data_IF_706029606048
#
_entry.id   IF_706029606048
#
_cell.length_a   1.000
_cell.length_b   1.000
_cell.length_c   1.000
_cell.angle_alpha   90.00
_cell.angle_beta   90.00
_cell.angle_gamma   90.00
#
_symmetry.space_group_name_H-M   'P 1'
#
loop_
_entity.id
_entity.type
_entity.pdbx_description
1 polymer ?
#
# COMPACT_ATOMS: atom_id res chain seq x y z
N UNK A 1 1.66 53.56 -20.16
CA UNK A 1 0.58 54.47 -20.91
C UNK A 1 -0.93 53.74 -20.79
N UNK A 2 -1.76 54.69 -20.51
CA UNK A 2 -3.38 54.65 -20.77
C UNK A 2 -4.17 53.55 -20.45
N UNK A 3 -4.71 53.22 -19.05
CA UNK A 3 -6.05 53.51 -19.03
C UNK A 3 -7.46 53.72 -19.60
N UNK A 4 -8.29 52.37 -19.49
CA UNK A 4 -9.64 53.18 -19.27
C UNK A 4 -10.58 52.28 -18.46
N UNK A 5 -11.06 52.53 -17.48
CA UNK A 5 -12.04 51.91 -16.96
C UNK A 5 -13.58 52.19 -17.87
N UNK A 6 -14.21 51.31 -17.62
CA UNK A 6 -16.14 52.09 -17.26
C UNK A 6 -16.72 51.09 -16.78
N UNK A 7 -17.31 52.01 -16.08
CA UNK A 7 -18.60 51.56 -15.07
C UNK A 7 -19.83 51.43 -15.97
N UNK A 8 -20.74 51.00 -15.65
CA UNK A 8 -22.12 50.87 -15.48
C UNK A 8 -23.37 50.56 -14.76
N UNK A 9 -23.57 51.69 -14.13
CA UNK A 9 -25.00 51.34 -13.25
C UNK A 9 -26.26 51.19 -14.13
N UNK A 10 -27.51 50.71 -13.50
CA UNK A 10 -28.96 51.19 -13.54
C UNK A 10 -29.55 50.04 -13.23
N UNK A 11 -30.19 49.75 -11.90
CA UNK A 11 -31.26 50.53 -11.60
C UNK A 11 -33.06 50.35 -12.15
N UNK A 12 -33.79 49.44 -11.18
CA UNK A 12 -35.67 50.10 -11.03
C UNK A 12 -36.02 48.78 -11.65
N UNK A 13 -37.48 48.60 -10.93
CA UNK A 13 -38.04 49.18 -9.99
C UNK A 13 -39.23 47.60 -9.56
N UNK A 14 -39.28 48.42 -8.46
CA UNK A 14 -40.74 47.84 -7.65
C UNK A 14 -41.89 47.74 -8.61
N UNK A 15 -42.85 46.76 -8.07
CA UNK A 15 -44.45 47.23 -8.17
C UNK A 15 -45.01 46.39 -7.60
N UNK A 16 -45.58 46.79 -6.52
CA UNK A 16 -46.29 46.45 -5.23
C UNK A 16 -47.91 46.55 -6.03
N UNK A 17 -48.92 45.85 -5.96
CA UNK A 17 -50.41 46.14 -5.59
C UNK A 17 -50.79 44.84 -5.06
N UNK A 18 -51.65 45.29 -4.25
CA UNK A 18 -52.63 44.95 -3.06
C UNK A 18 -54.05 44.79 -3.78
N UNK A 19 -55.14 44.01 -2.96
CA UNK A 19 -56.28 43.95 -2.99
C UNK A 19 -57.22 42.71 -3.55
N UNK A 20 -58.10 42.09 -2.71
CA UNK A 20 -59.20 41.37 -2.97
C UNK A 20 -59.78 40.34 -2.00
N UNK A 21 -60.26 40.74 -1.43
CA UNK A 21 -60.96 40.03 0.24
C UNK A 21 -62.55 39.11 -0.80
N UNK A 22 -62.58 37.98 -0.54
CA UNK A 22 -63.73 37.61 -0.61
C UNK A 22 -64.19 36.55 -0.15
N UNK A 23 -65.36 35.79 1.04
CA UNK A 23 -65.03 34.86 1.59
C UNK A 23 -66.10 33.76 1.22
N UNK A 24 -65.43 32.67 1.65
CA UNK A 24 -66.01 31.12 2.29
C UNK A 24 -66.37 29.69 0.95
N UNK A 25 -66.36 29.02 1.10
CA UNK A 25 -66.54 27.81 1.41
C UNK A 25 -65.98 26.68 1.88
N UNK A 26 -65.76 25.87 2.92
CA UNK A 26 -65.56 24.22 2.84
C UNK A 26 -65.77 23.12 2.10
N UNK A 27 -64.33 22.86 1.92
CA UNK A 27 -64.99 21.10 1.62
C UNK A 27 -63.52 20.47 1.62
N UNK A 28 -63.63 19.29 2.49
CA UNK A 28 -62.81 18.31 2.80
C UNK A 28 -61.80 18.12 1.50
N UNK A 29 -60.27 17.46 2.14
CA UNK A 29 -59.76 16.56 1.36
C UNK A 29 -59.24 16.45 0.11
N UNK A 30 -57.76 15.55 0.42
CA UNK A 30 -57.26 14.57 1.11
C UNK A 30 -55.26 15.05 0.88
N UNK A 31 -55.05 15.10 2.07
CA UNK A 31 -53.38 14.62 2.15
C UNK A 31 -52.83 14.38 1.52
N UNK A 32 -52.18 15.12 -0.04
CA UNK A 32 -50.93 14.38 -0.51
C UNK A 32 -49.56 14.20 0.28
N UNK A 33 -48.86 13.46 0.47
CA UNK A 33 -48.15 13.48 1.53
C UNK A 33 -46.92 13.78 1.21
N UNK A 34 -46.68 14.94 1.23
CA UNK A 34 -44.81 15.57 1.47
C UNK A 34 -43.88 14.73 1.56
N UNK A 35 -43.54 13.90 -0.17
CA UNK A 35 -41.93 13.04 -0.06
C UNK A 35 -41.19 13.81 0.38
N UNK A 36 -40.87 14.57 1.20
CA UNK A 36 -39.36 14.80 1.56
C UNK A 36 -38.39 14.47 0.53
N UNK A 37 -38.19 14.48 -0.79
CA UNK A 37 -37.00 13.96 -1.54
C UNK A 37 -35.91 14.21 -0.05
N UNK A 38 -35.35 13.22 0.29
CA UNK A 38 -34.14 12.78 1.17
C UNK A 38 -33.00 13.58 0.02
N UNK A 39 -32.60 14.86 0.17
CA UNK A 39 -31.18 15.31 -0.49
C UNK A 39 -30.11 14.63 0.20
N UNK A 40 -29.55 13.62 -0.80
CA UNK A 40 -28.39 12.88 -0.37
C UNK A 40 -27.11 13.67 -0.64
N UNK A 41 -26.55 14.56 0.93
CA UNK A 41 -25.97 15.00 0.89
C UNK A 41 -24.84 14.83 -0.02
N UNK A 42 -23.99 15.18 -0.59
CA UNK A 42 -22.71 14.26 -1.65
C UNK A 42 -21.59 14.52 -0.57
N UNK A 43 -21.37 13.35 -0.24
CA UNK A 43 -20.55 13.16 0.85
C UNK A 43 -19.03 14.42 0.44
N UNK A 44 -18.01 14.70 1.25
CA UNK A 44 -16.97 15.93 1.32
C UNK A 44 -16.21 15.20 0.29
N UNK A 45 -15.13 15.32 -0.55
CA UNK A 45 -13.81 15.06 -1.67
C UNK A 45 -13.13 14.77 0.27
N UNK A 46 -12.16 13.40 -0.16
CA UNK A 46 -11.60 13.32 0.52
C UNK A 46 -10.23 11.95 -0.32
N UNK A 47 -8.96 12.73 0.25
CA UNK A 47 -7.71 12.29 -0.34
C UNK A 47 -6.85 11.90 1.20
N UNK A 48 -6.66 10.54 0.18
CA UNK A 48 -6.03 9.13 1.47
C UNK A 48 -4.75 9.28 0.68
N UNK A 49 -3.52 9.24 1.22
CA UNK A 49 -2.13 8.91 0.96
C UNK A 49 -1.89 7.50 2.03
N UNK A 50 -1.62 6.72 0.61
CA UNK A 50 -1.83 5.01 1.49
C UNK A 50 0.05 5.33 1.32
N UNK A 51 0.79 4.44 2.14
CA UNK A 51 2.12 4.23 2.09
C UNK A 51 2.52 2.48 2.05
N UNK A 52 2.71 1.90 0.85
CA UNK A 52 2.60 0.33 0.90
C UNK A 52 3.75 0.24 -0.05
N UNK A 53 4.43 -1.26 0.89
CA UNK A 53 5.26 -1.73 0.52
C UNK A 53 5.28 -2.00 -1.44
N UNK A 54 6.33 -2.08 -1.97
CA UNK A 54 6.51 -2.37 -3.22
C UNK A 54 5.58 -3.49 -4.21
N UNK A 55 5.76 -4.64 -3.14
CA UNK A 55 5.20 -5.72 -3.83
C UNK A 55 4.15 -6.11 -4.32
N UNK A 56 3.04 -4.54 -3.34
CA UNK A 56 1.66 -4.58 -3.40
C UNK A 56 1.14 -3.79 -4.78
N UNK A 57 2.09 -3.12 -5.39
CA UNK A 57 1.62 -2.12 -6.53
C UNK A 57 0.35 -2.93 -7.31
N UNK A 58 0.23 -3.98 -7.95
CA UNK A 58 -0.36 -4.48 -8.47
C UNK A 58 -1.57 -4.70 -8.19
N UNK A 59 -1.96 -5.46 -7.28
CA UNK A 59 -2.94 -5.25 -6.33
C UNK A 59 -3.81 -4.54 -5.55
N UNK A 60 -2.88 -3.44 -5.33
CA UNK A 60 -3.66 -2.14 -4.59
C UNK A 60 -3.88 -1.03 -5.82
N UNK A 61 -3.33 -1.23 -6.88
CA UNK A 61 -3.63 -0.21 -8.14
C UNK A 61 -5.02 -0.76 -8.65
N UNK A 62 -5.07 -2.46 -9.09
CA UNK A 62 -6.90 -2.87 -9.01
C UNK A 62 -7.46 -2.59 -7.94
N UNK A 63 -6.79 -2.85 -6.69
CA UNK A 63 -8.07 -2.09 -5.36
C UNK A 63 -8.70 -1.15 -5.85
N UNK A 64 -7.81 0.37 -5.98
CA UNK A 64 -7.80 1.68 -6.03
C UNK A 64 -9.31 1.71 -7.08
N UNK A 65 -8.93 1.21 -8.32
CA UNK A 65 -10.26 1.51 -9.42
C UNK A 65 -11.08 0.45 -8.56
N UNK A 66 -11.38 -0.36 -7.92
CA UNK A 66 -12.37 -1.10 -7.28
C UNK A 66 -13.23 -0.41 -6.10
N UNK A 67 -12.37 0.49 -5.30
CA UNK A 67 -12.42 1.45 -4.48
C UNK A 67 -13.37 2.88 -4.87
N UNK A 68 -13.44 2.83 -6.29
CA UNK A 68 -14.50 3.86 -6.79
C UNK A 68 -15.55 3.68 -6.55
N UNK A 69 -15.80 2.79 -6.94
CA UNK A 69 -17.22 1.99 -6.34
C UNK A 69 -18.04 1.83 -5.30
N UNK A 70 -17.15 1.88 -4.66
CA UNK A 70 -17.74 1.92 -2.88
C UNK A 70 -17.58 3.55 -2.14
N UNK A 71 -16.49 3.81 -2.54
CA UNK A 71 -16.27 5.60 -1.90
C UNK A 71 -15.90 6.56 -2.84
N UNK A 72 -17.27 7.21 -3.87
CA UNK A 72 -16.52 7.66 -4.98
C UNK A 72 -15.94 8.89 -4.61
N UNK A 73 -16.25 9.45 -3.58
CA UNK A 73 -16.17 10.60 -2.92
C UNK A 73 -14.44 10.65 -2.28
N UNK A 74 -13.80 9.48 -2.23
CA UNK A 74 -12.26 9.19 -1.44
C UNK A 74 -11.66 9.08 -3.01
N UNK A 75 -10.45 9.88 -2.68
CA UNK A 75 -9.23 9.70 -3.37
C UNK A 75 -8.18 9.14 -3.14
N UNK A 76 -7.80 7.86 -3.55
CA UNK A 76 -6.63 6.97 -2.69
C UNK A 76 -5.31 7.52 -3.58
N UNK A 77 -4.38 7.68 -2.98
CA UNK A 77 -2.86 8.55 -3.66
C UNK A 77 -1.77 7.49 -2.93
N UNK A 78 -1.24 6.50 -3.37
CA UNK A 78 -0.56 5.56 -3.32
C UNK A 78 0.95 5.87 -3.35
N UNK A 79 2.02 6.12 -2.11
CA UNK A 79 3.35 5.77 -2.20
C UNK A 79 3.89 4.53 -2.21
N UNK A 80 4.47 3.94 -3.14
CA UNK A 80 5.28 2.70 -3.46
C UNK A 80 6.46 2.42 -3.31
N UNK A 81 6.91 2.11 -2.18
CA UNK A 81 8.46 2.03 -1.73
C UNK A 81 8.91 0.73 -0.97
N UNK A 82 9.84 0.92 -0.79
CA UNK A 82 10.66 -0.10 0.44
C UNK A 82 10.29 0.08 1.48
N UNK A 83 9.72 -0.81 2.48
CA UNK A 83 8.80 -0.47 3.81
C UNK A 83 9.72 0.50 5.08
N UNK A 84 10.85 0.50 4.26
CA UNK A 84 11.86 1.30 5.26
C UNK A 84 12.06 2.63 4.32
N UNK A 85 12.47 2.97 3.36
CA UNK A 85 11.92 4.16 3.29
C UNK A 85 11.01 4.78 3.23
N UNK A 86 10.01 4.35 3.36
CA UNK A 86 8.70 4.38 3.60
C UNK A 86 8.66 4.99 4.61
N UNK A 87 8.71 4.18 5.84
CA UNK A 87 9.26 4.35 7.04
C UNK A 87 9.73 5.91 7.73
N UNK A 88 10.86 5.85 6.98
CA UNK A 88 11.54 6.99 7.04
C UNK A 88 11.06 8.30 6.47
N UNK A 89 10.22 8.68 5.56
CA UNK A 89 9.42 9.44 4.86
C UNK A 89 8.49 9.60 5.86
N UNK A 90 7.61 8.81 6.55
CA UNK A 90 6.86 9.43 7.79
C UNK A 90 7.58 9.93 9.04
N UNK A 91 8.62 9.23 9.13
CA UNK A 91 9.25 10.29 10.56
C UNK A 91 9.98 11.25 10.09
N UNK A 92 10.42 12.00 9.03
CA UNK A 92 9.99 13.06 8.18
C UNK A 92 9.61 14.04 7.98
N UNK A 93 8.00 13.48 8.32
CA UNK A 93 6.92 14.34 8.45
C UNK A 93 6.36 14.24 6.75
N UNK A 94 6.78 13.43 6.21
CA UNK A 94 5.54 13.48 5.00
C UNK A 94 4.03 12.77 5.63
N UNK A 95 3.03 13.37 4.60
CA UNK A 95 1.57 13.05 4.88
C UNK A 95 1.33 11.48 4.62
N UNK A 96 0.60 10.99 5.23
CA UNK A 96 0.38 9.63 5.14
C UNK A 96 -0.66 9.31 6.38
N UNK A 97 -1.94 8.65 5.66
CA UNK A 97 -3.04 8.12 6.46
C UNK A 97 -2.94 6.65 6.60
N UNK A 98 -2.17 6.13 5.81
CA UNK A 98 -2.55 4.08 6.20
C UNK A 98 -0.98 4.23 5.83
N UNK A 99 -0.10 3.06 6.21
CA UNK A 99 0.83 2.58 6.11
C UNK A 99 0.53 0.88 6.11
N UNK A 100 1.27 0.10 4.83
CA UNK A 100 1.54 -1.50 5.08
C UNK A 100 2.77 -1.63 4.57
N UNK A 101 3.13 -2.54 5.65
CA UNK A 101 4.35 -2.79 5.23
C UNK A 101 4.88 -3.88 5.07
N UNK A 102 5.70 -4.74 4.46
CA UNK A 102 5.77 -6.01 4.24
C UNK A 102 7.01 -7.10 5.14
N UNK A 103 6.58 -6.00 6.53
CA UNK A 103 7.27 -6.50 7.67
C UNK A 103 7.26 -6.27 8.91
N UNK A 104 6.94 -7.54 9.65
CA UNK A 104 6.80 -6.44 11.09
C UNK A 104 7.54 -5.44 11.92
N UNK A 105 9.21 -5.74 11.15
CA UNK A 105 10.13 -4.83 12.09
C UNK A 105 9.56 -3.22 11.40
N UNK A 106 9.28 -2.57 10.52
CA UNK A 106 9.14 -1.36 10.39
C UNK A 106 8.01 -1.12 10.76
N UNK A 107 7.19 -1.27 10.93
CA UNK A 107 5.88 -0.71 11.50
C UNK A 107 5.97 -0.83 13.23
N UNK A 108 6.23 -2.04 13.53
CA UNK A 108 7.04 -2.23 15.06
C UNK A 108 8.14 -0.63 15.65
N UNK A 109 8.58 0.13 14.52
CA UNK A 109 9.45 1.04 14.60
C UNK A 109 8.78 1.71 14.45
N UNK A 110 7.49 2.16 14.46
CA UNK A 110 6.88 3.54 14.37
C UNK A 110 5.53 3.03 15.73
N UNK A 111 5.19 1.95 16.00
CA UNK A 111 4.50 1.44 17.16
C UNK A 111 4.34 1.79 18.65
N UNK A 112 4.51 2.68 19.01
CA UNK A 112 4.82 2.64 20.97
C UNK A 112 4.35 1.52 21.57
N UNK A 113 3.34 0.56 21.17
CA UNK A 113 2.81 -1.10 21.54
C UNK A 113 3.96 -1.70 21.68
N UNK A 114 5.09 -1.89 20.43
CA UNK A 114 5.75 -2.70 20.27
C UNK A 114 6.66 -2.63 21.69
N UNK A 115 8.38 -3.76 20.88
CA UNK A 115 9.01 -3.89 21.64
C UNK A 115 9.84 -2.63 22.07
N UNK A 116 10.00 -1.85 22.97
CA UNK A 116 11.05 -1.27 23.26
C UNK A 116 12.18 -1.19 22.34
N UNK A 117 12.96 -2.89 22.57
CA UNK A 117 14.36 -3.15 21.43
C UNK A 117 13.90 -3.10 20.12
N UNK A 118 13.00 -2.67 19.81
CA UNK A 118 12.67 -2.88 18.36
C UNK A 118 12.64 -0.84 17.59
N UNK A 119 11.53 -0.41 18.96
CA UNK A 119 11.23 0.83 18.60
C UNK A 119 11.63 1.86 19.60
N UNK A 120 13.24 1.62 19.31
CA UNK A 120 14.12 2.12 20.36
C UNK A 120 14.36 3.97 20.24
N UNK A 121 13.45 4.48 18.92
CA UNK A 121 13.64 6.12 19.20
C UNK A 121 11.97 6.40 20.30
N UNK A 122 11.10 5.16 20.66
CA UNK A 122 9.89 5.05 21.20
C UNK A 122 8.81 6.09 20.25
N UNK A 123 8.51 5.91 18.96
CA UNK A 123 7.85 6.34 17.60
C UNK A 123 6.56 6.39 18.47
N UNK A 124 5.29 7.43 18.36
CA UNK A 124 3.63 6.81 18.41
C UNK A 124 3.76 6.90 17.22
N UNK A 125 3.41 6.51 15.74
CA UNK A 125 2.84 7.35 14.72
C UNK A 125 1.48 6.05 14.33
N UNK A 126 1.21 4.94 14.82
CA UNK A 126 0.16 4.33 14.94
C UNK A 126 -0.76 4.39 15.60
N UNK A 127 -2.10 4.79 15.12
CA UNK A 127 -3.58 5.20 15.87
C UNK A 127 -3.69 3.89 16.20
N UNK A 128 -3.70 3.92 17.85
CA UNK A 128 -4.37 3.10 18.72
C UNK A 128 -5.36 1.99 18.26
N UNK A 129 -5.09 0.92 17.92
CA UNK A 129 -6.48 -0.01 18.03
C UNK A 129 -6.83 -0.28 16.09
N UNK A 130 -6.21 0.41 15.32
CA UNK A 130 -6.28 0.07 13.76
C UNK A 130 -5.23 -1.10 13.19
N UNK A 131 -3.82 -1.15 13.89
CA UNK A 131 -3.01 -2.04 13.55
C UNK A 131 -3.71 -3.79 13.24
N UNK A 132 -3.76 -3.98 12.29
CA UNK A 132 -4.08 -5.69 12.02
C UNK A 132 -2.42 -6.17 10.64
N UNK A 133 -2.74 -7.77 10.73
CA UNK A 133 -2.27 -8.42 9.91
C UNK A 133 -2.72 -8.30 8.88
N UNK A 134 -2.42 -8.20 8.16
CA UNK A 134 -3.20 -8.07 6.13
C UNK A 134 -3.52 -9.14 5.96
N UNK A 135 -2.08 -9.42 5.70
CA UNK A 135 -1.55 -10.62 4.77
C UNK A 135 -0.44 -11.44 5.22
N UNK A 136 0.06 -12.52 4.53
CA UNK A 136 1.19 -13.08 4.42
C UNK A 136 1.42 -13.68 3.16
N UNK A 137 3.22 -13.43 2.91
CA UNK A 137 3.65 -13.95 1.69
C UNK A 137 4.50 -15.12 1.92
N UNK A 138 5.64 -15.28 0.53
CA UNK A 138 6.33 -16.20 0.69
C UNK A 138 7.96 -15.51 -0.07
N UNK A 139 8.88 -16.33 0.92
CA UNK A 139 10.64 -15.67 0.32
C UNK A 139 10.43 -16.73 -1.19
N UNK A 140 11.36 -16.19 -2.09
CA UNK A 140 11.50 -17.57 -2.95
C UNK A 140 12.88 -16.85 -3.87
N UNK A 141 13.64 -17.69 -4.24
CA UNK A 141 14.63 -17.56 -5.20
C UNK A 141 14.09 -17.97 -6.57
N UNK A 142 14.41 -16.57 -7.42
CA UNK A 142 14.29 -16.44 -8.23
C UNK A 142 14.76 -16.43 -9.89
N UNK A 143 14.89 -16.78 -10.92
CA UNK A 143 15.70 -17.18 -11.98
C UNK A 143 15.08 -16.36 -13.21
N UNK A 144 16.40 -15.81 -14.15
CA UNK A 144 15.88 -15.33 -15.11
C UNK A 144 15.54 -16.57 -16.19
N UNK A 145 14.95 -15.94 -17.40
CA UNK A 145 13.94 -17.18 -18.12
C UNK A 145 15.04 -18.08 -18.61
N UNK A 146 14.51 -19.47 -18.27
CA UNK A 146 15.34 -20.45 -19.33
C UNK A 146 16.38 -21.00 -18.35
N UNK A 147 16.57 -20.09 -16.88
CA UNK A 147 17.74 -20.59 -15.88
C UNK A 147 18.88 -20.91 -16.79
N UNK A 148 20.00 -19.85 -17.25
CA UNK A 148 20.76 -19.90 -18.05
C UNK A 148 21.81 -20.70 -17.05
N UNK A 149 22.15 -20.52 -15.56
CA UNK A 149 23.14 -21.05 -14.88
C UNK A 149 22.66 -22.46 -13.63
N UNK A 150 21.36 -22.82 -14.44
CA UNK A 150 21.02 -23.88 -13.80
C UNK A 150 20.90 -24.20 -12.00
N UNK A 151 20.49 -23.12 -11.31
CA UNK A 151 20.33 -22.95 -10.40
C UNK A 151 19.02 -23.72 -9.89
N UNK A 152 18.94 -24.45 -8.96
CA UNK A 152 17.63 -25.27 -8.70
C UNK A 152 17.32 -24.86 -7.22
N UNK A 153 18.48 -24.37 -6.60
CA UNK A 153 17.99 -24.43 -5.27
C UNK A 153 19.06 -22.98 -4.11
N UNK A 154 18.79 -22.38 -2.85
CA UNK A 154 19.07 -22.17 -2.50
C UNK A 154 20.73 -21.84 -2.17
N UNK A 155 21.15 -23.30 -1.85
CA UNK A 155 22.60 -24.12 -1.60
C UNK A 155 23.46 -23.72 -2.88
N UNK A 156 22.85 -23.81 -3.96
CA UNK A 156 23.60 -23.87 -5.06
C UNK A 156 23.61 -22.35 -5.33
N UNK A 157 23.61 -20.98 -4.90
CA UNK A 157 24.26 -19.77 -4.37
C UNK A 157 25.68 -19.78 -3.78
N UNK A 158 25.77 -20.93 -2.86
CA UNK A 158 27.10 -21.30 -2.33
C UNK A 158 27.85 -21.15 -3.53
N UNK A 159 27.71 -21.84 -4.94
CA UNK A 159 28.36 -22.32 -5.51
C UNK A 159 28.91 -21.42 -6.94
N UNK A 160 30.09 -22.37 -7.67
CA UNK A 160 30.50 -21.61 -8.89
C UNK A 160 28.91 -21.56 -10.20
N UNK A 161 28.30 -21.65 -10.10
CA UNK A 161 26.67 -21.67 -10.78
C UNK A 161 26.73 -20.37 -10.55
N UNK A 162 26.82 -19.43 -9.57
CA UNK A 162 26.26 -17.95 -9.08
C UNK A 162 27.41 -17.17 -9.29
N UNK A 163 27.26 -16.61 -10.17
CA UNK A 163 28.32 -15.03 -10.73
C UNK A 163 27.30 -13.52 -9.57
N UNK A 164 26.16 -13.76 -10.09
CA UNK A 164 25.64 -12.31 -9.16
C UNK A 164 23.97 -12.73 -9.01
N UNK A 165 23.85 -12.70 -8.01
CA UNK A 165 22.64 -12.51 -6.73
C UNK A 165 22.05 -10.78 -6.56
N UNK A 166 21.20 -11.09 -6.89
CA UNK A 166 20.15 -9.44 -6.24
C UNK A 166 19.53 -9.70 -5.32
N UNK A 167 19.52 -8.53 -4.36
CA UNK A 167 18.69 -8.37 -3.22
C UNK A 167 18.22 -7.35 -3.22
N UNK A 168 17.15 -7.09 -2.39
CA UNK A 168 16.96 -5.73 -1.36
C UNK A 168 18.48 -5.46 -0.60
N UNK A 169 18.39 -3.68 -0.34
CA UNK A 169 18.97 -3.60 0.68
C UNK A 169 18.67 -3.23 1.96
N UNK A 170 18.98 -2.82 3.22
CA UNK A 170 18.68 -3.34 4.30
C UNK A 170 17.66 -2.69 4.56
N UNK A 171 17.37 -1.63 4.20
CA UNK A 171 15.94 -0.60 4.41
C UNK A 171 15.04 -1.71 3.58
N UNK A 172 15.04 -3.00 2.82
CA UNK A 172 14.58 -3.63 1.67
C UNK A 172 13.88 -4.62 2.85
N UNK A 173 12.64 -4.93 3.07
CA UNK A 173 12.39 -6.21 3.57
C UNK A 173 12.57 -7.58 3.35
N UNK A 174 12.40 -7.71 2.21
CA UNK A 174 12.91 -8.82 1.73
C UNK A 174 14.41 -9.43 1.67
N UNK A 175 14.94 -7.88 1.13
CA UNK A 175 16.68 -7.97 1.69
C UNK A 175 17.18 -8.13 3.07
N UNK A 176 15.98 -8.18 4.09
CA UNK A 176 16.48 -8.40 5.92
C UNK A 176 16.34 -10.05 5.81
N UNK A 177 15.12 -10.40 5.11
CA UNK A 177 14.80 -11.91 5.07
C UNK A 177 16.24 -12.37 4.34
N UNK A 178 16.57 -12.21 2.80
CA UNK A 178 17.34 -12.67 2.24
C UNK A 178 18.72 -13.18 3.02
N UNK A 179 19.18 -11.39 3.46
CA UNK A 179 20.34 -11.87 4.35
C UNK A 179 20.08 -12.85 5.67
N UNK A 180 18.72 -13.67 6.36
CA UNK A 180 18.31 -13.83 7.47
C UNK A 180 18.82 -15.44 6.85
N UNK A 181 18.18 -16.07 5.33
CA UNK A 181 18.53 -16.95 4.57
C UNK A 181 19.84 -17.19 4.96
N UNK A 182 20.67 -16.42 3.67
CA UNK A 182 21.69 -16.64 2.91
C UNK A 182 22.73 -16.74 4.68
N UNK A 183 22.67 -16.33 5.65
CA UNK A 183 22.97 -16.52 7.23
C UNK A 183 22.87 -17.83 7.56
N UNK A 184 22.00 -18.31 7.37
CA UNK A 184 21.35 -19.49 8.02
C UNK A 184 22.27 -20.80 7.20
N UNK A 185 22.22 -20.26 6.28
CA UNK A 185 23.24 -21.69 4.72
C UNK A 185 24.62 -21.22 5.28
N UNK A 186 24.76 -20.19 5.97
CA UNK A 186 26.45 -20.03 6.11
C UNK A 186 27.13 -19.39 4.55
N UNK A 187 26.49 -18.72 4.21
CA UNK A 187 27.08 -18.46 2.62
C UNK A 187 27.61 -17.18 2.39
N UNK A 188 26.63 -16.34 3.21
CA UNK A 188 26.60 -14.91 3.16
C UNK A 188 28.21 -13.88 3.28
N UNK A 189 29.04 -14.42 4.13
CA UNK A 189 30.13 -13.93 3.99
C UNK A 189 30.91 -13.91 2.87
N UNK A 190 30.70 -15.26 2.51
CA UNK A 190 31.36 -15.72 0.98
C UNK A 190 30.80 -14.96 -0.32
N UNK A 191 30.42 -14.61 -0.27
CA UNK A 191 28.87 -13.79 -1.49
C UNK A 191 29.56 -12.22 -1.19
N UNK A 192 30.30 -11.60 -0.40
CA UNK A 192 29.98 -10.04 0.22
C UNK A 192 31.46 -10.34 -0.23
N UNK A 193 32.41 -11.25 0.07
CA UNK A 193 34.14 -11.11 0.14
C UNK A 193 34.17 -11.37 -1.48
N UNK A 194 33.52 -11.68 -2.31
CA UNK A 194 33.48 -11.98 -3.99
C UNK A 194 32.70 -11.14 -4.51
N UNK A 195 32.18 -10.67 -3.93
CA UNK A 195 31.66 -9.30 -4.41
C UNK A 195 30.12 -9.77 -5.79
N UNK A 196 29.59 -10.61 -5.36
CA UNK A 196 28.87 -11.80 -6.00
C UNK A 196 27.57 -10.94 -5.51
N UNK A 197 27.01 -9.93 -4.98
CA UNK A 197 25.49 -9.23 -4.66
C UNK A 197 25.94 -8.22 -5.02
N UNK A 198 24.36 -7.66 -5.67
CA UNK A 198 24.03 -6.44 -6.26
C UNK A 198 22.83 -6.22 -5.58
N UNK A 199 22.58 -4.70 -5.25
CA UNK A 199 21.75 -4.10 -4.24
C UNK A 199 20.56 -3.49 -4.98
N UNK A 200 18.84 -3.92 -4.46
CA UNK A 200 18.04 -2.56 -5.07
C UNK A 200 17.26 -2.32 -4.23
N UNK A 201 17.21 -0.82 -3.97
CA UNK A 201 16.58 0.15 -3.10
C UNK A 201 15.00 -0.32 -2.52
N UNK A 202 14.34 -1.44 -3.66
CA UNK A 202 13.11 -2.00 -3.29
C UNK A 202 13.28 -3.03 -3.73
N UNK A 203 12.16 -3.82 -3.61
CA UNK A 203 11.98 -5.56 -4.31
C UNK A 203 11.63 -5.20 -6.12
N UNK A 204 11.08 -4.49 -6.39
CA UNK A 204 10.53 -4.24 -7.88
C UNK A 204 12.42 -4.17 -8.72
N UNK A 205 12.95 -3.17 -8.06
CA UNK A 205 14.34 -3.00 -8.63
C UNK A 205 14.90 -4.59 -8.45
N UNK A 206 14.97 -5.38 -7.30
CA UNK A 206 15.57 -6.68 -7.59
C UNK A 206 14.86 -7.10 -8.44
N UNK A 207 13.42 -7.35 -8.97
CA UNK A 207 12.93 -8.41 -9.86
C UNK A 207 13.37 -7.90 -11.17
N UNK A 208 13.48 -6.17 -11.51
CA UNK A 208 13.99 -6.08 -12.51
C UNK A 208 15.12 -6.78 -12.77
N UNK A 209 16.00 -6.75 -12.19
CA UNK A 209 17.52 -7.16 -12.31
C UNK A 209 17.31 -9.03 -12.70
N UNK A 210 16.26 -9.41 -12.84
CA UNK A 210 16.74 -10.47 -12.44
C UNK A 210 15.47 -10.89 -13.61
N UNK A 211 14.98 -9.97 -14.17
CA UNK A 211 13.87 -10.45 -15.49
C UNK A 211 14.65 -9.86 -16.52
N UNK A 212 15.18 -9.08 -16.51
CA UNK A 212 16.40 -8.56 -17.14
C UNK A 212 17.87 -9.22 -17.68
N UNK A 213 17.61 -10.36 -16.83
CA UNK A 213 19.10 -11.18 -16.33
C UNK A 213 19.86 -10.30 -16.18
N UNK A 214 20.28 -9.24 -15.65
CA UNK A 214 21.50 -8.82 -15.16
C UNK A 214 21.47 -9.43 -14.08
N UNK A 215 21.14 -9.72 -13.02
CA UNK A 215 21.36 -10.91 -11.98
C UNK A 215 21.04 -12.41 -12.68
N UNK A 216 22.02 -13.58 -11.98
CA UNK A 216 22.19 -14.91 -12.50
C UNK A 216 20.82 -15.48 -11.99
N UNK A 217 20.38 -14.97 -10.14
CA UNK A 217 19.22 -15.17 -9.22
C UNK A 217 18.69 -13.94 -8.33
N UNK A 218 17.49 -13.99 -7.92
CA UNK A 218 17.39 -12.78 -7.05
C UNK A 218 16.33 -13.88 -5.64
N UNK A 219 16.76 -12.74 -4.78
CA UNK A 219 15.60 -13.52 -3.13
C UNK A 219 14.44 -12.32 -3.54
N UNK A 220 13.51 -12.49 -3.58
CA UNK A 220 12.08 -11.58 -4.09
C UNK A 220 10.81 -12.25 -3.28
N UNK A 221 9.85 -11.78 -3.53
CA UNK A 221 8.51 -12.33 -2.66
C UNK A 221 7.80 -13.57 -3.86
N UNK A 222 7.27 -14.11 -3.54
CA UNK A 222 6.24 -15.13 -4.43
C UNK A 222 5.40 -14.12 -5.08
N UNK A 223 4.92 -13.43 -4.97
CA UNK A 223 4.03 -12.43 -5.69
C UNK A 223 4.61 -11.58 -6.63
N UNK A 224 5.97 -10.83 -6.51
CA UNK A 224 6.82 -10.44 -7.43
C UNK A 224 7.20 -11.64 -8.46
N UNK A 225 7.58 -12.59 -8.31
CA UNK A 225 7.83 -13.26 -9.22
C UNK A 225 6.64 -14.32 -9.89
N UNK A 226 5.68 -14.10 -9.55
CA UNK A 226 4.40 -14.29 -9.83
C UNK A 226 4.03 -12.98 -11.32
N UNK A 227 3.98 -11.98 -10.60
CA UNK A 227 3.81 -10.38 -11.35
C UNK A 227 4.44 -10.22 -12.65
N UNK A 228 5.99 -10.73 -12.35
CA UNK A 228 6.80 -10.55 -13.32
C UNK A 228 7.02 -11.93 -14.71
N UNK A 229 6.78 -12.72 -14.22
CA UNK A 229 6.60 -14.50 -15.23
C UNK A 229 7.97 -15.14 -15.35
N UNK A 230 8.56 -14.54 -13.40
CA UNK A 230 9.75 -15.25 -13.34
C UNK A 230 9.33 -17.06 -13.00
N UNK A 231 10.85 -17.23 -13.27
CA UNK A 231 10.81 -19.06 -13.02
C UNK A 231 11.32 -18.89 -11.67
N UNK A 232 10.34 -19.20 -10.38
CA UNK A 232 10.65 -19.69 -9.24
C UNK A 232 10.83 -21.35 -9.03
N UNK A 233 12.67 -21.07 -8.63
CA UNK A 233 13.16 -22.45 -8.53
C UNK A 233 13.12 -23.44 -7.18
N UNK A 234 13.08 -22.27 -6.41
CA UNK A 234 12.81 -22.28 -4.52
C UNK A 234 11.87 -21.59 -3.69
N UNK A 235 11.69 -22.12 -2.25
CA UNK A 235 11.23 -20.97 -1.39
C UNK A 235 11.55 -21.42 -0.19
N UNK A 236 11.66 -20.26 0.30
CA UNK A 236 12.42 -20.12 1.70
C UNK A 236 11.01 -21.16 2.79
N UNK A 237 11.48 -22.30 3.44
CA UNK A 237 10.50 -22.94 4.31
C UNK A 237 11.41 -22.93 5.60
N UNK A 238 10.77 -22.90 6.71
CA UNK A 238 10.84 -23.42 8.08
C UNK A 238 11.74 -22.79 8.85
N UNK A 239 13.04 -23.03 9.10
CA UNK A 239 14.57 -22.80 9.43
C UNK A 239 15.02 -21.72 9.00
N UNK A 240 14.88 -21.55 7.39
CA UNK A 240 15.47 -20.96 6.26
C UNK A 240 15.09 -19.19 6.82
N UNK A 241 14.21 -18.69 7.25
CA UNK A 241 13.65 -17.26 7.44
C UNK A 241 12.55 -17.25 8.22
N UNK A 242 12.19 -16.35 9.03
CA UNK A 242 10.80 -15.73 9.74
C UNK A 242 9.95 -15.83 8.69
N UNK A 243 8.79 -16.16 9.06
CA UNK A 243 7.36 -15.95 8.73
C UNK A 243 6.81 -14.61 8.19
N UNK A 244 6.45 -14.33 6.80
CA UNK A 244 6.17 -12.89 5.73
C UNK A 244 5.20 -12.37 6.36
N UNK A 245 4.77 -11.23 7.32
CA UNK A 245 3.59 -10.98 7.76
C UNK A 245 3.56 -9.37 7.20
N UNK A 246 2.23 -9.02 6.23
CA UNK A 246 2.05 -7.50 5.97
C UNK A 246 1.32 -7.04 6.66
N UNK A 247 2.17 -6.58 7.85
CA UNK A 247 0.90 -5.35 8.90
C UNK A 247 0.27 -4.07 8.22
N UNK A 248 -0.63 -3.31 8.32
CA UNK A 248 -0.96 -2.43 7.97
C UNK A 248 -1.71 -1.28 9.25
N UNK A 249 -1.54 -0.54 9.21
CA UNK A 249 -2.05 0.34 10.34
C UNK A 249 -2.79 1.71 9.57
N UNK A 250 -3.73 2.33 9.91
CA UNK A 250 -3.77 4.09 9.96
C UNK A 250 -2.77 4.90 10.88
N UNK A 251 -2.10 5.92 10.93
CA UNK A 251 -1.41 6.61 11.43
C UNK A 251 -2.41 7.27 12.19
N UNK A 252 -1.55 8.28 13.14
CA UNK A 252 -2.10 9.09 13.97
C UNK A 252 -1.92 10.41 13.25
N UNK A 253 -1.34 10.66 12.75
CA UNK A 253 -0.76 11.59 11.94
C UNK A 253 -2.03 12.33 10.71
N UNK A 254 -2.64 11.10 10.20
CA UNK A 254 -3.75 10.81 9.38
C UNK A 254 -5.01 12.63 9.70
N UNK A 255 -4.74 12.60 8.51
CA UNK A 255 -6.01 13.68 8.66
C UNK A 255 -7.41 13.49 8.15
N UNK A 256 -8.18 12.46 7.61
CA UNK A 256 -9.15 12.13 7.59
C UNK A 256 -8.92 10.41 8.28
N UNK A 257 -8.48 9.89 9.71
CA UNK A 257 -8.97 8.58 10.04
C UNK A 257 -9.81 7.80 10.19
N UNK A 258 -11.09 8.28 10.08
CA UNK A 258 -12.06 7.47 9.58
C UNK A 258 -12.12 6.93 8.55
N UNK A 259 -11.71 7.46 6.79
CA UNK A 259 -12.05 6.81 5.40
C UNK A 259 -10.65 6.58 5.48
N UNK A 260 -9.52 6.56 6.81
CA UNK A 260 -8.59 5.65 6.57
C UNK A 260 -8.89 4.62 6.73
N UNK A 261 -9.90 4.30 8.12
CA UNK A 261 -10.35 3.28 8.63
C UNK A 261 -11.44 2.39 7.95
N UNK A 262 -11.94 3.05 7.43
CA UNK A 262 -13.05 2.40 6.04
C UNK A 262 -11.76 2.00 4.80
N UNK A 263 -11.27 2.30 4.49
CA UNK A 263 -10.61 1.50 3.45
C UNK A 263 -9.82 0.13 3.94
N UNK A 264 -9.01 0.69 5.58
CA UNK A 264 -8.41 -0.21 5.92
C UNK A 264 -8.99 -1.68 6.01
N UNK A 265 -10.54 -1.44 6.26
CA UNK A 265 -11.63 -2.55 6.65
C UNK A 265 -12.11 -2.84 5.60
N UNK A 266 -12.08 -1.98 3.99
CA UNK A 266 -12.46 -2.73 2.81
C UNK A 266 -11.04 -3.81 2.63
N UNK A 267 -9.95 -3.36 3.00
CA UNK A 267 -8.54 -4.20 2.45
C UNK A 267 -9.00 -5.64 2.93
N UNK A 268 -9.41 -5.76 4.23
CA UNK A 268 -9.72 -7.46 4.84
C UNK A 268 -11.35 -7.82 4.37
N UNK A 269 -11.96 -7.81 3.29
CA UNK A 269 -13.23 -8.15 2.18
C UNK A 269 -12.34 -9.15 1.32
N UNK A 270 -13.68 -9.98 1.57
CA UNK A 270 -13.37 -11.16 0.63
C UNK A 270 -12.66 -10.86 -0.73
N UNK A 271 -13.44 -9.65 -1.44
CA UNK A 271 -13.43 -8.69 -2.30
C UNK A 271 -12.01 -8.45 -2.67
N UNK A 272 -11.54 -8.11 -1.80
CA UNK A 272 -9.97 -7.65 -1.61
C UNK A 272 -8.86 -8.69 -1.79
N UNK A 273 -9.67 -10.00 -0.63
CA UNK A 273 -8.38 -10.99 -0.30
C UNK A 273 -8.55 -11.48 -1.96
N UNK A 274 -9.68 -12.02 -2.62
CA UNK A 274 -9.80 -12.36 -4.04
C UNK A 274 -8.11 -11.97 -4.85
N UNK A 275 -8.42 -10.24 -4.63
CA UNK A 275 -6.94 -9.70 -5.91
C UNK A 275 -5.89 -10.12 -5.36
N UNK A 276 -5.74 -10.40 -3.70
CA UNK A 276 -4.58 -10.44 -2.63
C UNK A 276 -4.19 -11.80 -3.58
N UNK A 277 -5.16 -13.16 -3.42
CA UNK A 277 -4.49 -14.71 -3.41
C UNK A 277 -4.57 -15.13 -5.10
N UNK A 278 -4.96 -13.98 -5.60
CA UNK A 278 -5.03 -14.34 -7.19
C UNK A 278 -3.38 -13.96 -7.47
N UNK A 279 -2.50 -13.47 -7.04
CA UNK A 279 -1.15 -13.25 -7.02
C UNK A 279 -0.22 -14.18 -6.21
N UNK A 280 -0.56 -14.75 -5.07
CA UNK A 280 -0.40 -15.91 -4.25
C UNK A 280 -0.05 -15.47 -2.92
N UNK A 281 -0.13 -13.91 -2.21
CA UNK A 281 -0.84 -13.51 -0.96
C UNK A 281 -1.45 -14.68 -0.07
N UNK A 282 -1.82 -14.85 0.94
CA UNK A 282 -2.66 -15.43 1.46
C UNK A 282 -3.39 -14.55 2.95
N UNK A 283 -4.44 -14.61 3.11
CA UNK A 283 -4.88 -13.84 4.51
C UNK A 283 -3.67 -14.17 5.44
N UNK A 284 -3.17 -13.16 6.58
CA UNK A 284 -2.77 -13.36 7.54
C UNK A 284 -3.69 -14.12 8.72
N UNK A 285 -3.42 -15.00 9.53
CA UNK A 285 -4.10 -15.58 10.76
C UNK A 285 -3.81 -14.64 12.33
#
# INVERSE_FOLDING_TARGET
MKKRLIAGLLVGAMVVSLSGCGASKTEEAPATGDSAAEETAEAEPVTLNVFAAASMTETLTEIQEMYKDVAPNVTLVFNFDSSGTLKTQIQEGADCDLFISAAQKQMNQLDKDADPEVNTEGLDYVLEGTRVNLLENKVVLAVPDGNPKDIESFEDLGTDKLSLLALGNEDVPVGQYSTEILTNLGILDSLEAESKITYGSNVKEVTTQVSEAAADAGIIYATDAFSAGLTVVDQAEGDLCKQVIYPAAVLNISKNPEAAKEFLAYLQTDTCMQVFEAVGFTAAE
#
